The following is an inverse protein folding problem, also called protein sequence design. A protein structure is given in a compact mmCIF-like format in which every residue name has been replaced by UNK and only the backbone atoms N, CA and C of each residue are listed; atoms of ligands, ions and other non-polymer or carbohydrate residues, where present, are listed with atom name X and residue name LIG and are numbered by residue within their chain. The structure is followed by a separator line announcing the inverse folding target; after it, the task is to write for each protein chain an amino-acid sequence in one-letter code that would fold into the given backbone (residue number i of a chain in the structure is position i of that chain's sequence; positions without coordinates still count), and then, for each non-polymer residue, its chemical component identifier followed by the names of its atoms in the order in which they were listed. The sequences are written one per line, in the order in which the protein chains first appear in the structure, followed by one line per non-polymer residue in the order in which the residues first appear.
data_IF_505252731148
#
_entry.id   IF_505252731148
#
_cell.length_a   1.000
_cell.length_b   1.000
_cell.length_c   1.000
_cell.angle_alpha   90.00
_cell.angle_beta   90.00
_cell.angle_gamma   90.00
#
_symmetry.space_group_name_H-M   'P 1'
#
loop_
_entity.id
_entity.type
_entity.pdbx_description
1 polymer ?
#
# COMPACT_ATOMS: atom_id res chain seq x y z
N UNK A 1 -12.54 -12.37 -6.85
CA UNK A 1 -12.44 -13.34 -8.20
C UNK A 1 -11.71 -14.32 -7.33
N UNK A 2 -12.57 -15.04 -7.64
CA UNK A 2 -12.09 -17.00 -7.73
C UNK A 2 -10.43 -16.74 -8.31
N UNK A 3 -9.25 -16.91 -7.74
CA UNK A 3 -7.73 -17.15 -8.24
C UNK A 3 -7.61 -18.13 -9.24
N UNK A 4 -6.98 -17.93 -9.97
CA UNK A 4 -6.67 -19.05 -11.47
C UNK A 4 -5.22 -19.38 -10.66
N UNK A 5 -4.62 -20.16 -10.92
CA UNK A 5 -3.47 -20.85 -10.45
C UNK A 5 -2.26 -20.78 -12.20
N UNK A 6 -1.07 -20.63 -11.24
CA UNK A 6 -0.27 -20.64 -12.71
C UNK A 6 -0.16 -21.69 -13.76
N UNK A 7 -0.30 -22.83 -13.15
CA UNK A 7 -0.52 -24.44 -13.53
C UNK A 7 -1.80 -24.33 -14.76
N UNK A 8 -2.71 -23.73 -14.21
CA UNK A 8 -4.05 -23.54 -15.24
C UNK A 8 -3.75 -22.36 -16.54
N UNK A 9 -2.82 -21.57 -16.07
CA UNK A 9 -2.91 -20.22 -17.04
C UNK A 9 -1.44 -21.19 -17.87
N UNK A 10 -0.75 -21.81 -17.74
CA UNK A 10 0.03 -22.71 -18.53
C UNK A 10 -0.76 -23.61 -19.41
N UNK A 11 -1.73 -24.39 -18.86
CA UNK A 11 -1.97 -25.71 -19.76
C UNK A 11 -3.50 -25.52 -20.13
N UNK A 12 -3.73 -24.07 -20.19
CA UNK A 12 -5.09 -23.55 -20.78
C UNK A 12 -4.59 -22.75 -21.83
N UNK A 13 -6.03 -22.72 -22.63
CA UNK A 13 -5.88 -22.33 -24.40
C UNK A 13 -5.68 -20.89 -24.13
N UNK A 14 -4.59 -20.12 -25.52
CA UNK A 14 -4.75 -18.95 -25.52
C UNK A 14 -5.63 -17.78 -25.16
N UNK A 15 -7.15 -18.28 -25.56
CA UNK A 15 -8.29 -17.49 -25.20
C UNK A 15 -8.47 -17.56 -23.60
N UNK A 16 -8.25 -18.45 -22.95
CA UNK A 16 -8.78 -18.48 -21.56
C UNK A 16 -7.73 -17.98 -20.66
N UNK A 17 -6.42 -18.15 -21.29
CA UNK A 17 -5.06 -16.99 -20.43
C UNK A 17 -5.92 -15.50 -20.66
N UNK A 18 -6.12 -15.17 -21.88
CA UNK A 18 -6.43 -13.63 -22.37
C UNK A 18 -7.69 -13.42 -21.43
N UNK A 19 -8.77 -13.87 -21.06
CA UNK A 19 -9.80 -13.76 -20.28
C UNK A 19 -9.10 -13.65 -19.16
N UNK A 20 -8.28 -14.82 -18.31
CA UNK A 20 -7.78 -14.95 -17.22
C UNK A 20 -7.03 -13.17 -16.86
N UNK A 21 -6.12 -13.18 -17.67
CA UNK A 21 -5.37 -11.56 -17.29
C UNK A 21 -5.59 -10.56 -18.27
N UNK A 22 -5.75 -10.51 -19.37
CA UNK A 22 -6.76 -9.35 -20.15
C UNK A 22 -6.77 -8.13 -19.78
N UNK A 23 -7.46 -7.72 -18.54
CA UNK A 23 -8.02 -6.69 -17.79
C UNK A 23 -6.65 -6.25 -16.88
N UNK A 24 -5.87 -6.93 -16.75
CA UNK A 24 -4.50 -6.51 -16.13
C UNK A 24 -3.85 -5.12 -16.03
N UNK A 25 -3.32 -5.04 -17.26
CA UNK A 25 -3.38 -3.81 -17.60
C UNK A 25 -4.88 -3.26 -18.10
N UNK A 26 -4.48 -1.80 -17.45
CA UNK A 26 -6.27 -0.72 -18.15
C UNK A 26 -6.62 -1.07 -19.05
N UNK A 27 -7.54 -1.66 -19.86
CA UNK A 27 -8.13 -1.58 -21.11
C UNK A 27 -6.90 -1.90 -22.49
N UNK A 28 -5.68 -3.04 -21.84
CA UNK A 28 -5.02 -3.09 -22.36
C UNK A 28 -4.94 -4.66 -23.06
N UNK A 29 -5.53 -5.64 -23.52
CA UNK A 29 -5.25 -7.16 -23.46
C UNK A 29 -4.18 -7.67 -24.08
N UNK A 30 -3.74 -6.69 -25.23
CA UNK A 30 -2.56 -7.18 -25.43
C UNK A 30 -0.84 -7.32 -25.29
N UNK A 31 -1.18 -7.12 -23.89
CA UNK A 31 -0.09 -7.47 -23.43
C UNK A 31 -0.03 -9.08 -22.58
N UNK A 32 -1.13 -9.36 -22.62
CA UNK A 32 -1.31 -10.79 -21.57
C UNK A 32 -1.31 -11.42 -23.18
N UNK A 33 -2.15 -10.75 -24.60
CA UNK A 33 -1.91 -11.42 -25.60
C UNK A 33 -0.39 -12.13 -26.00
N UNK A 34 0.58 -11.12 -25.97
CA UNK A 34 2.41 -10.70 -26.53
C UNK A 34 2.59 -12.18 -25.65
N UNK A 35 2.50 -11.96 -24.01
CA UNK A 35 3.13 -12.67 -23.29
C UNK A 35 2.38 -14.57 -23.54
N UNK A 36 1.20 -14.53 -23.56
CA UNK A 36 0.66 -15.93 -24.45
C UNK A 36 1.15 -16.79 -24.82
N UNK A 37 2.84 -16.39 -25.79
CA UNK A 37 2.89 -17.30 -26.77
C UNK A 37 4.02 -17.48 -25.97
N UNK A 38 4.41 -17.06 -25.07
CA UNK A 38 6.09 -17.60 -24.09
C UNK A 38 5.66 -18.29 -22.90
N UNK A 39 4.66 -18.98 -23.22
CA UNK A 39 4.11 -20.02 -21.83
C UNK A 39 4.91 -21.05 -22.64
N UNK A 40 5.16 -22.16 -21.27
CA UNK A 40 4.48 -21.82 -20.37
C UNK A 40 5.44 -21.21 -19.13
N UNK A 41 4.71 -21.08 -17.92
CA UNK A 41 5.66 -19.90 -16.97
C UNK A 41 6.25 -20.72 -15.84
N UNK A 42 7.47 -20.56 -15.67
CA UNK A 42 7.96 -21.52 -14.31
C UNK A 42 7.91 -20.72 -12.74
N UNK A 43 7.40 -19.64 -12.67
CA UNK A 43 7.00 -18.76 -11.58
C UNK A 43 6.60 -17.29 -11.90
N UNK A 44 5.92 -16.93 -10.92
CA UNK A 44 4.69 -15.80 -10.92
C UNK A 44 5.68 -15.15 -11.55
N UNK A 45 7.06 -14.55 -11.16
CA UNK A 45 8.10 -13.62 -11.51
C UNK A 45 8.14 -14.03 -12.61
N UNK A 46 8.46 -15.00 -13.10
CA UNK A 46 8.81 -15.16 -14.65
C UNK A 46 7.39 -14.35 -15.90
N UNK A 47 6.13 -14.77 -15.22
CA UNK A 47 4.71 -14.42 -15.97
C UNK A 47 5.38 -12.89 -15.79
N UNK A 48 5.11 -12.15 -14.18
CA UNK A 48 5.34 -10.79 -14.55
C UNK A 48 6.58 -10.26 -15.07
N UNK A 49 7.38 -10.94 -15.63
CA UNK A 49 8.79 -10.52 -16.02
C UNK A 49 8.30 -10.69 -17.55
N UNK A 50 7.78 -11.23 -18.63
CA UNK A 50 7.30 -11.46 -19.37
C UNK A 50 6.27 -10.17 -19.52
N UNK A 51 5.46 -10.36 -19.29
CA UNK A 51 4.20 -8.40 -18.91
C UNK A 51 4.97 -7.65 -19.33
N UNK A 52 5.75 -7.68 -17.96
CA UNK A 52 6.68 -6.44 -18.32
C UNK A 52 7.26 -5.80 -19.39
N UNK A 53 8.22 -7.04 -19.62
CA UNK A 53 9.08 -7.05 -21.45
C UNK A 53 8.13 -6.90 -22.55
N UNK A 54 6.99 -7.11 -22.37
CA UNK A 54 5.87 -6.88 -23.28
C UNK A 54 5.52 -5.41 -23.48
N UNK A 55 4.54 -4.57 -22.34
CA UNK A 55 4.91 -3.59 -21.89
C UNK A 55 6.29 -2.58 -22.39
N UNK A 56 7.32 -2.52 -21.67
CA UNK A 56 8.55 -1.91 -22.03
C UNK A 56 9.12 -1.82 -23.06
N UNK A 57 8.97 -3.21 -23.99
CA UNK A 57 9.54 -3.33 -25.57
C UNK A 57 8.36 -2.48 -26.73
N UNK A 58 7.22 -2.80 -26.17
CA UNK A 58 6.16 -2.04 -27.45
C UNK A 58 6.83 -0.45 -27.45
N UNK A 59 6.41 -0.31 -28.78
CA UNK A 59 6.47 1.35 -29.30
C UNK A 59 5.62 2.32 -28.37
N UNK A 60 6.13 3.68 -28.99
CA UNK A 60 6.59 4.56 -27.63
C UNK A 60 4.75 4.84 -27.91
N UNK A 61 4.31 4.98 -28.98
CA UNK A 61 2.92 5.66 -28.87
C UNK A 61 1.78 4.12 -28.44
N UNK A 62 2.05 3.13 -28.33
CA UNK A 62 1.96 2.25 -27.76
C UNK A 62 1.56 1.79 -26.30
N UNK A 63 2.47 2.02 -25.17
CA UNK A 63 2.86 2.93 -24.37
C UNK A 63 2.22 3.75 -24.02
N UNK A 64 1.97 4.55 -24.67
CA UNK A 64 1.40 5.97 -24.38
C UNK A 64 -0.18 5.92 -24.10
N UNK A 65 -0.62 5.05 -25.14
CA UNK A 65 -2.29 4.38 -25.13
C UNK A 65 -2.14 3.60 -23.93
N UNK A 66 -1.78 2.53 -23.58
CA UNK A 66 -1.64 1.96 -22.00
C UNK A 66 -1.84 3.08 -20.56
N UNK A 67 -1.34 4.26 -20.67
CA UNK A 67 -1.22 5.08 -19.88
C UNK A 67 -2.03 6.05 -19.94
N UNK A 68 -2.76 6.19 -21.12
CA UNK A 68 -4.36 7.13 -21.27
C UNK A 68 -5.06 6.09 -20.86
N UNK A 69 -5.03 4.92 -21.02
CA UNK A 69 -6.63 4.23 -21.01
C UNK A 69 -6.47 3.83 -19.37
N UNK A 70 -5.57 4.22 -18.46
CA UNK A 70 -5.61 4.24 -16.80
C UNK A 70 -6.84 5.33 -16.34
N UNK A 71 -7.03 4.98 -15.37
CA UNK A 71 -8.48 6.32 -14.88
C UNK A 71 -7.74 7.51 -14.16
N UNK A 72 -8.18 8.64 -14.48
CA UNK A 72 -8.10 9.81 -13.49
C UNK A 72 -8.05 9.08 -11.92
N UNK A 73 -6.97 9.66 -10.64
CA UNK A 73 -7.13 9.41 -9.79
C UNK A 73 -7.97 10.44 -9.05
N UNK A 74 -9.01 10.08 -8.16
CA UNK A 74 -10.20 10.59 -7.72
C UNK A 74 -10.92 11.25 -8.72
N UNK A 75 -10.94 11.31 -10.16
CA UNK A 75 -11.89 11.83 -11.35
C UNK A 75 -12.94 11.27 -11.39
N UNK A 76 -13.58 12.43 -12.33
CA UNK A 76 -15.25 12.09 -12.47
C UNK A 76 -15.56 10.89 -12.41
N UNK A 77 -14.98 9.83 -13.73
CA UNK A 77 -15.26 8.71 -13.08
C UNK A 77 -15.31 7.75 -11.59
N UNK A 78 -14.63 8.03 -11.06
CA UNK A 78 -14.54 7.57 -9.89
C UNK A 78 -15.50 8.18 -8.71
N UNK A 79 -16.08 9.90 -8.83
CA UNK A 79 -17.66 10.39 -8.09
C UNK A 79 -18.32 9.92 -9.28
N UNK A 80 -18.55 9.26 -9.92
CA UNK A 80 -19.57 9.11 -10.93
C UNK A 80 -20.00 7.16 -10.63
N UNK A 81 -18.67 6.19 -10.08
CA UNK A 81 -18.75 5.05 -9.70
C UNK A 81 -18.81 3.99 -10.95
N UNK A 82 -17.90 4.79 -11.81
CA UNK A 82 -17.36 4.35 -13.21
C UNK A 82 -16.57 3.44 -13.69
N UNK A 83 -15.61 2.93 -12.71
CA UNK A 83 -14.24 3.03 -12.51
C UNK A 83 -14.54 1.23 -12.75
N UNK A 84 -13.37 0.75 -13.25
CA UNK A 84 -13.25 -0.75 -12.93
C UNK A 84 -13.25 -1.21 -11.80
N UNK A 85 -13.63 -2.11 -11.55
CA UNK A 85 -13.87 -3.01 -9.84
C UNK A 85 -12.04 -3.34 -9.44
N UNK A 86 -11.38 -3.13 -10.03
CA UNK A 86 -9.85 -3.28 -9.15
C UNK A 86 -9.57 -1.60 -9.20
N UNK A 87 -9.93 -0.71 -10.14
CA UNK A 87 -9.47 0.58 -9.79
C UNK A 87 -10.44 0.90 -8.91
N UNK A 88 -11.62 0.76 -8.53
CA UNK A 88 -12.41 1.17 -7.70
C UNK A 88 -11.84 0.66 -6.10
N UNK A 89 -11.16 -0.65 -6.03
CA UNK A 89 -11.02 -1.16 -4.83
C UNK A 89 -9.14 -0.51 -4.58
N UNK A 90 -9.01 0.04 -5.61
CA UNK A 90 -7.44 0.42 -5.41
C UNK A 90 -7.90 2.22 -4.64
N UNK A 91 -8.30 2.90 -5.33
CA UNK A 91 -8.19 3.91 -4.75
C UNK A 91 -9.15 4.28 -3.55
N UNK A 92 -10.48 3.12 -3.10
CA UNK A 92 -10.95 3.18 -1.58
C UNK A 92 -10.21 2.90 -1.11
N UNK A 93 -8.89 2.24 -1.01
CA UNK A 93 -7.94 1.95 -0.06
C UNK A 93 -7.06 3.12 0.41
N UNK A 94 -6.73 4.02 -0.47
CA UNK A 94 -6.40 5.32 0.08
C UNK A 94 -7.17 6.44 0.56
N UNK A 95 -8.57 5.71 0.71
CA UNK A 95 -9.60 6.69 1.30
C UNK A 95 -10.14 7.64 0.33
N UNK A 96 -9.48 7.39 -1.18
CA UNK A 96 -9.82 8.72 -2.22
C UNK A 96 -11.54 8.43 -2.56
N UNK A 97 -12.53 7.35 -1.83
CA UNK A 97 -13.91 7.47 -1.88
C UNK A 97 -14.23 7.99 -0.95
N UNK A 98 -13.72 8.64 -0.02
CA UNK A 98 -14.21 9.86 1.21
C UNK A 98 -14.06 10.92 1.27
N UNK A 99 -13.41 11.43 -0.06
CA UNK A 99 -12.86 12.61 -0.13
C UNK A 99 -13.43 14.16 0.55
N UNK A 100 -12.90 15.18 1.41
CA UNK A 100 -14.30 16.61 1.14
C UNK A 100 -14.10 16.98 -0.23
N UNK A 101 -15.09 17.57 0.02
CA UNK A 101 -15.49 18.95 -0.96
C UNK A 101 -13.93 19.59 -1.34
N UNK A 102 -13.11 19.98 -0.59
CA UNK A 102 -11.74 20.24 -0.37
C UNK A 102 -10.62 19.70 -1.37
N UNK A 103 -10.90 18.33 -0.29
CA UNK A 103 -9.60 17.84 -1.15
C UNK A 103 -9.85 17.33 -2.17
N UNK A 104 -10.91 16.79 -2.72
CA UNK A 104 -11.68 16.74 -4.02
C UNK A 104 -11.21 17.72 -5.06
N UNK A 105 -11.48 19.24 -5.34
CA UNK A 105 -11.18 19.85 -5.37
C UNK A 105 -9.36 20.43 -5.65
N UNK A 106 -8.62 20.03 -4.58
CA UNK A 106 -7.61 19.76 -4.84
C UNK A 106 -6.80 18.95 -5.78
N UNK A 107 -7.09 17.54 -5.51
CA UNK A 107 -6.52 16.55 -6.53
C UNK A 107 -7.26 16.53 -7.97
N UNK A 108 -8.51 17.24 -8.50
CA UNK A 108 -9.03 17.84 -9.37
C UNK A 108 -7.81 18.74 -10.48
N UNK A 109 -8.23 19.76 -9.13
CA UNK A 109 -6.72 21.01 -10.23
C UNK A 109 -5.49 20.32 -10.18
N UNK A 110 -5.10 19.45 -9.51
CA UNK A 110 -3.43 18.99 -9.81
C UNK A 110 -3.51 17.77 -10.53
N UNK A 111 -4.32 17.19 -11.06
CA UNK A 111 -5.03 16.30 -12.47
C UNK A 111 -4.91 16.69 -13.56
N UNK A 112 -5.58 17.99 -13.38
CA UNK A 112 -5.98 19.01 -14.62
C UNK A 112 -4.75 19.38 -14.90
N UNK A 113 -3.88 20.64 -14.31
CA UNK A 113 -2.70 21.01 -14.18
C UNK A 113 -1.42 19.41 -14.37
N UNK A 114 -1.26 18.86 -14.38
CA UNK A 114 -0.67 17.77 -14.61
C UNK A 114 -0.61 17.43 -16.25
N UNK A 115 -2.29 17.05 -16.53
CA UNK A 115 -2.51 16.69 -18.19
C UNK A 115 -2.06 17.42 -18.63
N UNK A 116 -2.46 18.73 -18.58
CA UNK A 116 -1.74 19.77 -19.55
C UNK A 116 -0.16 19.76 -19.97
N UNK A 117 0.13 19.52 -18.97
CA UNK A 117 1.60 19.59 -18.73
C UNK A 117 1.97 18.31 -19.72
N UNK A 118 1.36 17.27 -19.29
CA UNK A 118 2.24 15.74 -19.41
C UNK A 118 1.33 15.22 -20.84
N UNK A 119 0.32 15.49 -20.98
CA UNK A 119 -0.69 15.29 -21.98
C UNK A 119 -1.48 13.80 -21.73
N UNK A 120 -0.96 13.30 -20.46
CA UNK A 120 -1.61 11.86 -19.89
C UNK A 120 -2.08 12.02 -18.98
N UNK A 121 -2.47 11.17 -17.88
CA UNK A 121 -3.39 10.95 -16.48
C UNK A 121 -2.19 10.70 -15.46
N UNK A 122 -1.88 11.28 -14.11
CA UNK A 122 -1.27 11.07 -13.34
C UNK A 122 -1.55 9.78 -12.46
N UNK A 123 -0.15 9.00 -12.99
CA UNK A 123 -0.50 7.69 -12.19
C UNK A 123 0.16 7.09 -11.61
N UNK A 124 -0.34 6.77 -10.55
CA UNK A 124 0.58 6.02 -8.80
C UNK A 124 -0.28 4.59 -8.58
N UNK A 125 0.66 3.48 -8.15
CA UNK A 125 -0.15 2.67 -7.21
C UNK A 125 -0.35 3.23 -5.95
N UNK A 126 -1.73 3.38 -5.85
CA UNK A 126 -2.22 4.27 -4.64
C UNK A 126 -2.44 3.01 -3.65
N UNK A 127 -2.24 1.88 -3.70
CA UNK A 127 -1.79 0.99 -2.27
C UNK A 127 -0.61 1.21 -1.73
N UNK A 128 0.11 1.75 -2.33
CA UNK A 128 1.44 2.05 -1.81
C UNK A 128 1.19 3.34 -0.98
N UNK A 129 0.27 4.44 -1.09
CA UNK A 129 0.96 5.34 -0.69
C UNK A 129 -0.24 5.98 0.25
N UNK A 130 -0.78 6.80 0.91
CA UNK A 130 -1.51 7.66 1.71
C UNK A 130 -2.08 9.03 0.98
N UNK A 131 -2.89 9.32 1.14
CA UNK A 131 -3.25 10.91 0.70
C UNK A 131 -2.78 11.63 0.35
N UNK A 132 -1.75 11.76 1.56
CA UNK A 132 -0.86 13.06 1.51
C UNK A 132 0.21 12.99 1.00
N UNK A 133 0.90 11.74 0.71
CA UNK A 133 2.19 11.11 -0.04
C UNK A 133 2.10 11.44 -1.36
N UNK A 134 0.45 10.97 -1.89
CA UNK A 134 0.02 11.35 -3.43
C UNK A 134 -0.01 12.59 -3.70
N UNK A 135 -0.32 13.95 -3.18
CA UNK A 135 -0.39 14.72 -2.87
C UNK A 135 1.60 15.15 -3.05
N UNK A 136 2.35 14.74 -2.31
CA UNK A 136 3.70 14.62 -2.63
C UNK A 136 4.06 14.04 -3.77
N UNK A 137 3.93 13.11 -4.05
CA UNK A 137 4.45 13.08 -5.81
C UNK A 137 3.49 13.58 -6.89
N UNK A 138 2.32 14.02 -6.70
CA UNK A 138 2.00 15.04 -7.87
C UNK A 138 3.31 15.84 -8.12
N UNK A 139 3.36 16.73 -7.08
CA UNK A 139 3.76 18.07 -6.87
C UNK A 139 5.28 17.80 -7.39
N UNK A 140 6.05 16.88 -6.63
CA UNK A 140 7.67 16.32 -7.09
C UNK A 140 7.36 15.96 -8.63
N UNK A 141 6.68 15.18 -9.00
CA UNK A 141 6.49 14.53 -10.73
C UNK A 141 6.18 15.57 -11.00
N UNK A 142 5.71 16.99 -11.10
CA UNK A 142 5.57 18.01 -12.06
C UNK A 142 6.82 18.39 -12.55
N UNK A 143 7.76 18.28 -11.37
CA UNK A 143 9.31 18.85 -12.02
C UNK A 143 9.64 17.97 -13.11
N UNK A 144 9.33 16.96 -13.70
CA UNK A 144 9.98 16.26 -14.37
C UNK A 144 9.66 16.62 -16.00
N UNK A 145 10.39 16.15 -17.10
CA UNK A 145 10.13 16.47 -18.01
C UNK A 145 9.08 15.16 -19.03
N UNK A 146 8.80 15.13 -19.96
CA UNK A 146 7.96 14.38 -20.40
C UNK A 146 8.50 12.98 -20.32
N UNK A 147 9.46 12.78 -20.78
CA UNK A 147 10.25 11.20 -20.91
C UNK A 147 10.40 10.45 -19.54
N UNK A 148 11.01 11.88 -18.48
CA UNK A 148 11.21 11.29 -17.41
C UNK A 148 9.83 10.66 -16.55
N UNK A 149 8.88 11.73 -17.12
CA UNK A 149 7.36 11.54 -16.45
C UNK A 149 6.51 10.15 -17.08
N UNK A 150 6.99 9.83 -18.39
CA UNK A 150 6.49 8.66 -19.30
C UNK A 150 6.84 7.45 -18.62
N UNK A 151 8.11 7.79 -18.28
CA UNK A 151 8.99 6.26 -17.97
C UNK A 151 8.70 5.97 -16.08
N UNK A 152 7.98 7.03 -15.31
CA UNK A 152 7.26 7.25 -14.19
C UNK A 152 6.54 6.32 -14.31
N UNK A 153 5.53 6.73 -15.24
CA UNK A 153 4.24 6.09 -15.14
C UNK A 153 3.95 4.73 -15.74
N UNK A 154 4.61 4.49 -16.40
CA UNK A 154 5.36 3.25 -17.02
C UNK A 154 5.39 2.17 -15.46
N UNK A 155 6.81 2.79 -14.77
CA UNK A 155 6.94 2.07 -13.54
C UNK A 155 5.81 2.05 -12.63
N UNK A 156 5.14 2.87 -12.53
CA UNK A 156 3.84 2.57 -11.80
C UNK A 156 2.54 2.02 -12.00
N UNK A 157 2.54 1.93 -13.51
CA UNK A 157 1.78 0.74 -13.96
C UNK A 157 2.29 -0.65 -13.90
N UNK A 158 3.42 -0.95 -13.77
CA UNK A 158 4.47 -2.41 -13.47
C UNK A 158 3.83 -2.66 -11.94
N UNK A 159 3.94 -1.69 -11.17
CA UNK A 159 3.44 -1.94 -9.37
C UNK A 159 1.87 -2.00 -9.79
N UNK A 160 1.56 -1.57 -10.22
CA UNK A 160 -0.11 -1.45 -9.82
C UNK A 160 -0.55 -3.41 -10.34
N UNK A 161 0.33 -3.47 -11.92
CA UNK A 161 -0.07 -5.17 -12.10
C UNK A 161 0.56 -5.97 -11.66
N UNK A 162 1.58 -5.73 -10.51
CA UNK A 162 2.22 -6.66 -9.93
C UNK A 162 1.18 -7.14 -8.97
N UNK A 163 0.82 -6.01 -8.49
CA UNK A 163 0.37 -6.10 -7.06
C UNK A 163 -1.33 -7.01 -7.86
N UNK A 164 -2.30 -6.59 -8.58
CA UNK A 164 -2.85 -7.36 -9.11
C UNK A 164 -2.70 -8.53 -9.55
N UNK A 165 -1.59 -8.82 -10.47
CA UNK A 165 -1.19 -10.20 -10.42
C UNK A 165 -1.02 -11.30 -9.34
N UNK A 166 -0.23 -10.90 -8.01
CA UNK A 166 -0.07 -11.43 -6.70
C UNK A 166 -1.18 -12.07 -5.86
N UNK A 167 -2.60 -11.33 -6.58
CA UNK A 167 -3.74 -11.19 -5.80
C UNK A 167 -4.42 -12.33 -6.46
N UNK A 168 -4.53 -12.12 -8.02
CA UNK A 168 -5.12 -12.92 -8.91
C UNK A 168 -4.54 -14.39 -9.15
N UNK A 169 -3.66 -14.65 -9.18
CA UNK A 169 -2.90 -15.86 -9.70
C UNK A 169 -1.70 -16.40 -8.29
N UNK A 170 -2.26 -17.87 -8.37
CA UNK A 170 -1.67 -18.64 -7.33
C UNK A 170 -0.47 -19.44 -7.73
N UNK A 171 0.07 -18.78 -7.24
CA UNK A 171 1.35 -19.91 -7.55
C UNK A 171 2.70 -20.09 -6.48
N UNK A 172 3.35 -20.68 -6.83
CA UNK A 172 4.56 -21.10 -5.56
C UNK A 172 5.42 -20.00 -4.83
N UNK A 173 5.68 -19.06 -5.58
CA UNK A 173 6.79 -18.11 -5.57
C UNK A 173 5.84 -16.85 -5.59
N UNK A 174 5.45 -15.76 -4.55
CA UNK A 174 5.12 -14.79 -4.56
C UNK A 174 5.83 -13.50 -5.08
N UNK A 175 5.03 -12.37 -5.26
CA UNK A 175 5.92 -11.04 -6.10
C UNK A 175 5.91 -10.47 -5.02
N UNK A 176 7.11 -9.84 -4.44
CA UNK A 176 7.48 -8.59 -3.52
C UNK A 176 6.75 -7.25 -3.98
N UNK A 177 5.41 -7.47 -3.31
CA UNK A 177 4.31 -6.53 -3.18
C UNK A 177 3.68 -6.43 -2.34
N UNK A 178 4.62 -7.34 -0.80
CA UNK A 178 3.79 -6.59 0.17
C UNK A 178 5.02 -6.06 1.02
N UNK A 179 4.53 -5.72 2.42
CA UNK A 179 5.41 -4.79 3.93
C UNK A 179 4.86 -5.68 5.15
N UNK A 180 5.60 -5.36 5.85
CA UNK A 180 5.20 -5.80 6.98
C UNK A 180 5.89 -4.56 8.45
N UNK A 181 4.32 -4.49 9.04
CA UNK A 181 4.50 -3.31 10.33
C UNK A 181 4.35 -4.70 11.59
N UNK A 182 5.02 -4.71 12.28
CA UNK A 182 4.59 -5.17 13.50
C UNK A 182 5.10 -4.34 14.84
N UNK A 183 4.89 -4.45 15.79
CA UNK A 183 5.14 -4.47 17.80
C UNK A 183 5.64 -5.35 18.46
N UNK A 184 6.36 -5.02 19.49
CA UNK A 184 6.38 -5.70 20.57
C UNK A 184 6.58 -4.48 21.72
N UNK A 185 5.73 -5.31 22.83
CA UNK A 185 5.75 -4.23 24.07
C UNK A 185 6.73 -5.29 25.53
N UNK A 186 7.57 -4.64 25.74
CA UNK A 186 8.75 -5.13 27.32
C UNK A 186 8.48 -4.59 28.18
N UNK A 187 8.09 -5.06 29.03
CA UNK A 187 7.98 -4.54 30.56
C UNK A 187 9.41 -4.91 31.44
N UNK A 188 9.89 -3.17 31.01
CA UNK A 188 11.57 -3.21 32.22
C UNK A 188 11.56 -3.12 33.28
N UNK A 189 10.62 -2.86 33.73
CA UNK A 189 10.25 -2.99 35.14
C UNK A 189 9.54 -3.89 35.73
N UNK A 190 9.14 -5.34 35.49
CA UNK A 190 9.03 -6.32 36.01
C UNK A 190 10.01 -7.42 35.26
N UNK A 191 10.81 -7.09 34.55
CA UNK A 191 11.29 -7.59 33.25
C UNK A 191 11.15 -8.79 32.06
N UNK A 192 9.76 -8.31 31.77
CA UNK A 192 9.08 -9.47 31.01
C UNK A 192 8.28 -8.83 29.87
N UNK A 193 7.98 -9.91 28.74
CA UNK A 193 6.66 -9.11 27.68
C UNK A 193 5.62 -8.72 28.80
N UNK A 194 4.98 -7.32 28.00
CA UNK A 194 4.02 -6.66 28.41
C UNK A 194 2.80 -7.28 27.97
N UNK A 195 2.17 -8.63 28.45
CA UNK A 195 0.62 -9.10 28.26
C UNK A 195 -0.07 -7.98 28.44
N UNK A 196 -1.22 -7.65 27.32
CA UNK A 196 -2.66 -7.36 27.64
C UNK A 196 -2.50 -5.93 27.44
N UNK A 197 -1.45 -4.92 26.75
CA UNK A 197 -1.30 -4.03 26.70
C UNK A 197 -2.36 -3.56 25.15
N UNK A 198 -3.42 -2.86 25.62
CA UNK A 198 -3.78 -1.97 24.56
C UNK A 198 -3.28 -1.48 23.22
N UNK A 199 -3.28 -1.37 21.87
CA UNK A 199 -2.38 -0.80 21.11
C UNK A 199 -3.56 -0.50 20.05
N UNK A 200 -3.13 0.87 19.29
CA UNK A 200 -4.12 1.33 18.23
C UNK A 200 -2.81 2.04 16.92
N UNK A 201 -3.01 1.50 16.24
CA UNK A 201 -2.32 2.01 15.00
C UNK A 201 -2.85 3.49 14.37
N UNK A 202 -2.82 4.43 14.10
CA UNK A 202 -3.21 5.24 13.35
C UNK A 202 -2.14 5.99 12.25
N UNK A 203 -2.67 6.34 11.25
CA UNK A 203 -2.60 7.49 10.15
C UNK A 203 -2.39 8.38 10.31
N UNK A 204 -1.52 9.23 10.16
CA UNK A 204 -1.32 10.76 10.50
C UNK A 204 -1.51 11.45 9.50
N UNK A 205 -2.64 12.16 9.13
CA UNK A 205 -1.80 13.67 7.91
C UNK A 205 -1.17 14.80 8.29
N UNK A 206 -0.94 15.64 7.16
CA UNK A 206 -0.04 17.60 7.61
C UNK A 206 -0.92 17.37 8.26
N UNK A 207 -2.57 18.01 8.12
CA UNK A 207 -3.08 18.53 9.62
C UNK A 207 -3.51 18.01 11.10
N UNK A 208 -2.82 17.13 10.86
CA UNK A 208 -2.55 16.38 12.62
C UNK A 208 -4.13 15.13 12.70
N UNK A 209 -4.54 15.46 11.87
CA UNK A 209 -6.14 14.39 11.85
C UNK A 209 -5.25 13.33 11.65
N UNK A 210 -5.97 12.18 12.45
CA UNK A 210 -5.85 10.87 13.15
C UNK A 210 -6.77 9.81 11.76
N UNK A 211 -6.64 8.91 11.19
CA UNK A 211 -7.46 7.76 10.76
C UNK A 211 -7.09 6.70 11.33
N UNK A 212 -7.72 5.94 12.18
CA UNK A 212 -7.79 4.57 12.88
C UNK A 212 -7.24 3.43 11.81
N UNK A 213 -6.07 2.88 11.83
CA UNK A 213 -5.55 2.02 10.53
C UNK A 213 -6.01 0.24 11.76
N UNK A 214 -5.38 0.19 12.77
CA UNK A 214 -5.76 -0.93 13.04
C UNK A 214 -5.89 -1.15 14.88
N UNK A 215 -6.45 -1.67 15.37
CA UNK A 215 -6.43 -1.95 16.87
C UNK A 215 -5.85 -3.71 17.51
N UNK A 216 -5.86 -3.55 18.41
CA UNK A 216 -5.45 -4.91 19.40
C UNK A 216 -4.63 -5.15 20.78
N UNK A 217 -4.41 -5.65 20.74
CA UNK A 217 -4.02 -6.00 22.55
C UNK A 217 -2.79 -7.32 22.35
N UNK A 218 -1.75 -6.77 23.17
CA UNK A 218 -0.45 -7.57 23.26
C UNK A 218 -0.64 -9.15 23.76
N UNK A 219 -0.23 -10.29 23.60
CA UNK A 219 -0.21 -11.99 23.87
C UNK A 219 0.64 -11.95 24.92
N UNK A 220 1.26 -13.10 24.89
CA UNK A 220 2.19 -13.73 25.77
C UNK A 220 3.32 -13.30 25.82
N UNK A 221 3.73 -13.15 24.60
CA UNK A 221 5.12 -12.75 23.90
C UNK A 221 4.97 -10.81 23.76
N UNK A 222 4.38 -10.17 24.47
CA UNK A 222 3.52 -8.57 24.31
C UNK A 222 3.79 -8.35 22.95
N UNK A 223 3.19 -9.34 21.52
CA UNK A 223 3.15 -9.09 20.48
C UNK A 223 1.46 -9.03 19.82
N UNK A 224 1.76 -8.37 19.41
CA UNK A 224 -0.16 -9.04 18.45
C UNK A 224 -0.13 -10.26 18.22
N UNK A 225 -1.09 -11.30 17.92
CA UNK A 225 -1.44 -12.33 17.54
C UNK A 225 -0.84 -12.79 16.25
N UNK A 226 -0.96 -11.45 14.77
CA UNK A 226 -0.47 -11.20 13.69
C UNK A 226 0.63 -9.25 14.11
N UNK A 227 1.03 -9.04 12.69
CA UNK A 227 1.94 -8.27 12.12
C UNK A 227 0.53 -7.03 12.44
N UNK A 228 0.62 -6.13 13.02
CA UNK A 228 -0.54 -4.77 12.50
C UNK A 228 -0.70 -4.53 11.07
N UNK A 229 -0.40 -4.81 10.11
CA UNK A 229 0.19 -4.71 8.52
C UNK A 229 0.70 -5.81 7.96
N UNK A 230 0.31 -7.06 7.35
CA UNK A 230 0.77 -7.55 6.57
C UNK A 230 -0.05 -8.13 5.15
N UNK A 231 0.64 -8.50 4.35
CA UNK A 231 -0.58 -9.25 2.70
C UNK A 231 -0.43 -8.01 1.86
N UNK A 232 0.23 -6.50 2.59
CA UNK A 232 -0.44 -5.78 1.32
C UNK A 232 1.13 -4.84 1.94
N UNK A 233 1.15 -3.43 0.57
CA UNK A 233 2.19 -2.83 0.48
C UNK A 233 1.84 -1.73 2.48
N UNK A 234 2.88 -1.29 2.24
CA UNK A 234 2.66 -0.40 3.17
C UNK A 234 2.58 1.27 2.85
N UNK A 235 1.83 1.46 3.30
CA UNK A 235 1.28 2.86 2.62
C UNK A 235 2.60 4.44 3.10
N UNK A 236 2.98 4.88 2.18
CA UNK A 236 4.37 5.89 2.58
C UNK A 236 3.36 6.89 3.17
N UNK A 237 3.46 7.23 4.23
CA UNK A 237 2.93 8.29 5.33
C UNK A 237 3.66 8.35 6.58
N UNK A 238 2.70 8.86 7.19
CA UNK A 238 2.82 9.05 8.62
C UNK A 238 2.17 8.70 9.85
N UNK A 239 3.03 7.97 10.91
CA UNK A 239 1.62 6.75 11.34
C UNK A 239 2.18 7.03 12.86
N UNK A 240 1.08 6.72 14.23
CA UNK A 240 0.94 7.03 15.21
C UNK A 240 0.79 5.55 16.03
N UNK A 241 1.56 4.87 16.72
CA UNK A 241 0.96 3.92 17.13
C UNK A 241 0.89 4.40 18.92
N UNK A 242 -0.39 4.00 19.30
CA UNK A 242 -0.43 4.68 20.81
C UNK A 242 -0.57 3.18 21.84
N UNK A 243 -0.08 3.37 22.76
CA UNK A 243 0.18 2.10 23.58
C UNK A 243 -0.30 2.36 25.17
N UNK A 244 -1.49 1.68 25.73
CA UNK A 244 -2.24 1.79 26.98
C UNK A 244 -1.27 1.49 28.10
N UNK A 245 -0.22 2.50 28.53
CA UNK A 245 0.71 1.60 29.61
C UNK A 245 0.38 2.23 30.39
N UNK A 246 -0.90 2.99 31.16
CA UNK A 246 -1.12 3.47 32.68
C UNK A 246 -2.59 2.25 32.56
N UNK A 247 -3.28 1.61 31.90
CA UNK A 247 -3.70 0.32 32.17
C UNK A 247 -3.25 -0.93 32.67
N UNK A 248 -2.29 -0.70 31.92
CA UNK A 248 -0.92 -2.12 31.96
C UNK A 248 -0.64 -2.10 33.00
N UNK A 249 -0.16 -1.04 33.64
CA UNK A 249 0.71 -0.89 35.07
C UNK A 249 -0.26 -1.11 35.90
N UNK A 250 -1.73 -0.45 35.87
CA UNK A 250 -2.56 -0.10 36.67
C UNK A 250 -3.44 -1.73 37.06
N UNK A 251 -3.39 -2.29 36.14
CA UNK A 251 -3.66 -3.88 36.45
C UNK A 251 -2.70 -4.51 36.45
N UNK A 252 -1.56 -4.17 37.07
CA UNK A 252 -0.23 -5.03 37.59
C UNK A 252 -0.09 -4.61 38.88
N UNK A 253 -1.34 -3.33 39.14
CA UNK A 253 -1.20 -2.94 40.62
C UNK A 253 0.34 -1.93 40.88
N UNK A 254 0.77 -1.82 39.90
CA UNK A 254 2.50 -1.08 40.30
C UNK A 254 2.06 0.17 40.57
N UNK A 255 3.00 0.50 41.80
CA UNK A 255 2.87 2.32 42.02
C UNK A 255 2.76 3.20 41.37
N UNK A 256 2.24 3.79 40.73
CA UNK A 256 2.17 5.21 39.91
C UNK A 256 1.15 6.55 40.45
N UNK A 257 1.93 7.65 40.19
CA UNK A 257 1.41 8.55 40.16
C UNK A 257 -0.07 8.66 39.68
N UNK A 258 -1.40 9.64 40.45
CA UNK A 258 -2.51 9.85 39.87
C UNK A 258 -2.47 11.60 39.30
N UNK A 259 -2.28 11.81 37.82
CA UNK A 259 -2.65 11.18 37.01
C UNK A 259 -1.25 10.24 36.80
N UNK A 260 -1.31 8.88 35.76
CA UNK A 260 0.24 8.40 36.04
C UNK A 260 1.07 8.96 34.90
N UNK A 261 2.50 8.98 35.56
CA UNK A 261 3.11 9.81 34.89
C UNK A 261 3.39 9.47 33.20
N UNK A 262 3.31 7.93 33.27
CA UNK A 262 2.53 7.25 31.39
C UNK A 262 1.50 6.76 31.52
N UNK A 263 0.49 7.04 30.96
CA UNK A 263 -0.71 7.09 30.70
C UNK A 263 -1.32 6.39 29.72
N UNK A 264 -1.62 7.46 28.27
CA UNK A 264 -0.85 6.76 27.03
C UNK A 264 0.50 7.10 26.34
N UNK A 265 1.26 6.38 25.82
CA UNK A 265 2.13 6.48 25.14
C UNK A 265 2.18 6.66 23.45
N UNK A 266 2.11 7.99 22.75
CA UNK A 266 2.07 7.78 21.68
C UNK A 266 3.49 7.45 20.35
N UNK A 267 3.80 6.69 19.60
CA UNK A 267 4.85 6.61 19.59
C UNK A 267 5.04 7.22 17.53
N UNK A 268 5.23 8.28 17.45
CA UNK A 268 5.35 9.40 16.03
C UNK A 268 6.50 8.24 14.88
N UNK A 269 6.17 7.92 13.86
CA UNK A 269 7.37 7.33 12.94
C UNK A 269 6.70 7.54 11.51
N UNK A 270 7.43 7.37 10.30
CA UNK A 270 7.11 7.46 8.64
C UNK A 270 7.56 6.12 8.34
N UNK A 271 6.82 5.91 7.31
CA UNK A 271 6.79 4.39 5.94
C UNK A 271 7.10 5.03 5.09
N UNK A 272 8.42 4.50 4.71
CA UNK A 272 8.78 4.95 3.24
C UNK A 272 9.11 4.05 1.97
N UNK A 273 9.15 2.80 2.92
CA UNK A 273 9.42 1.56 1.91
C UNK A 273 8.22 0.52 1.49
N UNK A 274 7.22 0.37 1.11
CA UNK A 274 6.13 -0.38 0.77
C UNK A 274 6.09 -1.78 1.16
N UNK A 275 7.13 -2.16 0.72
CA UNK A 275 7.51 -3.52 0.64
C UNK A 275 8.50 -4.22 1.82
N UNK A 276 9.35 -2.66 2.50
CA UNK A 276 9.55 -2.95 3.70
C UNK A 276 9.26 -3.73 4.56
N UNK A 277 10.16 -4.42 6.18
CA UNK A 277 9.90 -4.65 6.60
C UNK A 277 10.16 -3.58 8.30
N UNK A 278 8.86 -3.30 8.85
CA UNK A 278 9.33 -2.34 10.35
C UNK A 278 8.63 -3.27 11.30
N UNK A 279 9.42 -3.04 12.58
CA UNK A 279 9.11 -3.34 13.45
C UNK A 279 9.37 -2.25 14.73
N UNK A 280 8.85 -1.39 15.32
CA UNK A 280 8.19 -0.18 16.14
C UNK A 280 8.46 -1.38 17.28
N UNK A 281 8.85 -1.46 18.53
CA UNK A 281 8.59 -2.36 19.96
C UNK A 281 8.57 -1.11 20.65
N UNK A 282 8.06 -1.01 21.55
CA UNK A 282 8.07 0.24 23.00
C UNK A 282 9.08 -0.47 24.12
N UNK A 283 9.79 -0.23 24.92
CA UNK A 283 10.41 -0.80 26.05
C UNK A 283 9.87 0.30 27.30
N UNK A 284 9.26 -0.23 27.70
CA UNK A 284 8.48 0.92 29.12
C UNK A 284 8.80 0.21 30.59
N UNK A 285 8.60 1.29 31.40
CA UNK A 285 8.61 1.59 32.74
C UNK A 285 7.45 2.48 33.35
N UNK A 286 6.30 2.22 34.01
CA UNK A 286 6.05 3.72 34.78
C UNK A 286 6.05 4.86 34.52
N UNK A 287 7.48 5.17 34.41
CA UNK A 287 8.60 6.29 34.44
C UNK A 287 9.08 6.72 33.33
N UNK A 288 9.25 5.38 32.12
CA UNK A 288 10.05 5.64 31.24
C UNK A 288 9.64 4.52 29.43
N UNK A 289 9.88 5.32 28.58
CA UNK A 289 10.27 4.83 27.24
C UNK A 289 10.91 4.83 26.50
N UNK A 290 11.08 3.85 25.79
CA UNK A 290 12.02 4.15 24.72
C UNK A 290 11.69 3.29 23.37
N UNK A 291 11.57 3.40 22.07
CA UNK A 291 11.24 3.14 20.99
C UNK A 291 12.95 2.86 20.11
N UNK A 292 13.00 2.01 19.02
CA UNK A 292 13.89 2.33 17.98
C UNK A 292 12.95 2.10 16.58
N UNK A 293 13.77 2.19 15.43
CA UNK A 293 13.43 1.10 14.24
C UNK A 293 14.34 0.06 13.92
N UNK A 294 13.95 -1.29 14.55
CA UNK A 294 14.00 -2.70 14.18
C UNK A 294 13.89 -3.31 12.83
N UNK A 295 14.82 -4.65 12.84
CA UNK A 295 14.72 -5.06 11.63
C UNK A 295 13.67 -6.30 11.15
#
# INVERSE_FOLDING_TARGET
MQQVSLEELNAGTRAAFIDALGDIFEHSPWVAEAAAGERPFPTLAALYARLSDALLGAGAEQQLAVIKAHPDLAGKAARAGALTRESTAEQASAGLDRLSDEEYATFHRLNEAYKQKFGFPFIIGVRRHTKDSILDQIERRRAHDIEAERNAALREILRIVALRLDQRVRAPDRLPVHGRLSTHVLDNFSGRPAQGVAIELFEVSKTDERRLVTSGVTNHDGRTDGPLISDRPLPIGRYELRFAVGAYYAALKASQADPPFLDVVPVRFAMAEPEGHYHVPLLCTPWSYTTYRGS
#
